data_IF_755833673524
#
_entry.id   IF_755833673524
#
_cell.length_a   1.000
_cell.length_b   1.000
_cell.length_c   1.000
_cell.angle_alpha   90.00
_cell.angle_beta   90.00
_cell.angle_gamma   90.00
#
_symmetry.space_group_name_H-M   'P 1'
#
loop_
_entity.id
_entity.type
_entity.pdbx_description
1 polymer ?
#
# COMPACT_ATOMS: atom_id res chain seq x y z
N UNK A 1 -17.70 1.88 -21.17
CA UNK A 1 -17.28 1.16 -20.54
C UNK A 1 -15.92 0.58 -20.05
N UNK A 2 -15.25 0.66 -19.57
CA UNK A 2 -13.89 0.81 -18.80
C UNK A 2 -13.31 -0.71 -18.35
N UNK A 3 -12.17 -1.64 -18.96
CA UNK A 3 -11.12 -2.42 -18.57
C UNK A 3 -10.15 -2.31 -18.07
N UNK A 4 -9.44 -3.04 -17.44
CA UNK A 4 -8.49 -2.70 -16.19
C UNK A 4 -7.70 -3.90 -17.26
N UNK A 5 -6.11 -3.91 -17.58
CA UNK A 5 -5.60 -5.06 -18.11
C UNK A 5 -4.35 -4.76 -16.77
N UNK A 6 -3.54 -5.81 -16.26
CA UNK A 6 -2.40 -5.89 -16.07
C UNK A 6 -1.44 -6.88 -17.46
N UNK A 7 -0.46 -6.37 -17.66
CA UNK A 7 0.62 -6.98 -18.42
C UNK A 7 2.07 -7.07 -17.86
N UNK A 8 2.74 -7.97 -18.37
CA UNK A 8 4.00 -8.44 -17.81
C UNK A 8 4.92 -8.53 -18.35
N UNK A 9 6.35 -8.40 -18.64
CA UNK A 9 7.32 -9.16 -19.94
C UNK A 9 8.47 -9.58 -18.57
N UNK A 10 8.49 -11.01 -19.48
CA UNK A 10 9.67 -11.95 -18.86
C UNK A 10 10.88 -10.83 -19.14
N UNK A 11 11.07 -10.46 -19.97
CA UNK A 11 12.92 -9.29 -20.32
C UNK A 11 12.29 -8.45 -19.66
N UNK A 12 13.44 -7.99 -18.31
CA UNK A 12 13.63 -6.94 -17.88
C UNK A 12 13.47 -5.42 -18.99
N UNK A 13 14.22 -5.44 -20.10
CA UNK A 13 14.57 -4.80 -21.18
C UNK A 13 13.65 -3.85 -21.67
N UNK A 14 12.24 -4.52 -21.58
CA UNK A 14 10.89 -4.49 -22.33
C UNK A 14 10.32 -3.95 -21.43
N UNK A 15 9.50 -2.40 -21.57
CA UNK A 15 8.62 -2.39 -21.12
C UNK A 15 7.21 -2.41 -21.00
N UNK A 16 6.86 -3.07 -20.37
CA UNK A 16 5.76 -3.61 -20.75
C UNK A 16 4.18 -2.83 -21.60
N UNK A 17 4.33 -2.23 -20.78
CA UNK A 17 3.20 -0.92 -21.01
C UNK A 17 3.66 -0.50 -22.22
N UNK A 18 4.60 0.10 -22.32
CA UNK A 18 4.98 0.90 -22.99
C UNK A 18 4.73 0.05 -24.95
N UNK A 19 5.31 -1.33 -24.66
CA UNK A 19 4.70 -1.89 -25.65
C UNK A 19 3.85 -2.31 -25.92
N UNK A 20 2.63 -2.56 -25.12
CA UNK A 20 1.45 -2.67 -25.35
C UNK A 20 0.67 -1.54 -26.10
N UNK A 21 1.16 -0.31 -25.22
CA UNK A 21 0.53 1.24 -25.86
C UNK A 21 0.79 1.74 -27.52
N UNK A 22 2.32 1.47 -27.32
CA UNK A 22 2.38 1.91 -28.80
C UNK A 22 3.28 3.32 -28.61
N UNK A 23 3.74 3.90 -29.79
CA UNK A 23 4.02 4.92 -29.85
C UNK A 23 2.70 6.06 -30.14
N UNK A 24 3.03 6.93 -29.58
CA UNK A 24 1.71 7.79 -29.28
C UNK A 24 0.09 6.91 -29.40
N UNK A 25 0.08 5.83 -28.38
CA UNK A 25 -0.86 4.88 -28.04
C UNK A 25 -1.57 4.45 -29.29
N UNK A 26 -0.91 4.68 -30.16
CA UNK A 26 -1.78 3.96 -31.65
C UNK A 26 -2.04 2.26 -31.67
N UNK A 27 -1.33 2.00 -30.93
CA UNK A 27 -1.59 0.05 -30.40
C UNK A 27 -2.83 0.28 -29.63
N UNK A 28 -3.07 0.66 -28.65
CA UNK A 28 -3.71 0.68 -27.82
C UNK A 28 -5.23 1.24 -28.65
N UNK A 29 -5.17 2.14 -29.18
CA UNK A 29 -6.32 2.62 -29.58
C UNK A 29 -6.92 1.72 -30.69
N UNK A 30 -6.09 1.35 -31.26
CA UNK A 30 -6.77 0.43 -32.35
C UNK A 30 -7.49 -0.97 -31.67
N UNK A 31 -6.98 -1.36 -30.35
CA UNK A 31 -7.52 -2.60 -29.60
C UNK A 31 -8.81 -1.75 -28.84
N UNK A 32 -8.93 -0.29 -28.47
CA UNK A 32 -10.16 0.29 -28.09
C UNK A 32 -11.30 0.75 -29.51
N UNK A 33 -11.19 1.01 -30.36
CA UNK A 33 -11.90 0.75 -31.59
C UNK A 33 -12.57 -0.39 -31.87
N UNK A 34 -11.66 -1.64 -31.98
CA UNK A 34 -12.24 -2.85 -32.22
C UNK A 34 -12.98 -3.15 -30.94
N UNK A 35 -13.16 -2.58 -29.80
CA UNK A 35 -13.49 -3.21 -28.39
C UNK A 35 -15.26 -1.62 -28.14
N UNK A 36 -15.48 -1.45 -29.74
CA UNK A 36 -16.65 -0.14 -29.85
C UNK A 36 -16.33 1.10 -28.82
N UNK A 37 -15.26 1.27 -28.94
CA UNK A 37 -14.77 2.73 -27.61
C UNK A 37 -14.13 2.47 -26.22
N UNK A 38 -14.17 0.96 -26.03
CA UNK A 38 -14.12 0.89 -24.58
C UNK A 38 -12.77 1.28 -23.86
N UNK A 39 -12.63 2.01 -23.17
CA UNK A 39 -11.70 2.35 -22.65
C UNK A 39 -10.60 1.15 -21.65
N UNK A 40 -9.47 1.14 -22.43
CA UNK A 40 -8.65 0.44 -21.30
C UNK A 40 -7.43 0.88 -20.60
N UNK A 41 -7.45 0.48 -19.47
CA UNK A 41 -6.06 1.05 -18.43
C UNK A 41 -5.44 -0.06 -18.40
N UNK A 42 -4.02 0.07 -18.77
CA UNK A 42 -2.95 -0.84 -18.99
C UNK A 42 -2.26 -0.16 -17.82
N UNK A 43 -1.92 -1.22 -17.08
CA UNK A 43 -1.17 -1.35 -15.61
C UNK A 43 -0.31 -2.56 -15.39
N UNK A 44 1.00 -2.66 -14.75
CA UNK A 44 1.94 -3.28 -14.52
C UNK A 44 1.87 -4.51 -13.85
N UNK A 45 1.56 -5.92 -14.13
CA UNK A 45 1.61 -6.87 -13.26
C UNK A 45 2.88 -7.25 -12.50
N UNK A 46 2.32 -7.15 -11.02
CA UNK A 46 3.00 -7.58 -10.12
C UNK A 46 2.97 -9.11 -9.55
N UNK A 47 3.50 -10.21 -9.36
CA UNK A 47 3.59 -11.39 -8.13
C UNK A 47 3.39 -10.76 -6.92
N UNK A 48 3.70 -9.79 -6.38
CA UNK A 48 3.43 -9.11 -5.01
C UNK A 48 2.19 -8.37 -4.96
N UNK A 49 1.18 -8.89 -4.05
CA UNK A 49 -0.21 -8.38 -3.99
C UNK A 49 -0.17 -7.04 -3.59
N UNK A 50 0.19 -6.48 -2.97
CA UNK A 50 0.80 -5.44 -2.22
C UNK A 50 1.02 -3.90 -3.68
N UNK A 51 2.04 -4.10 -4.60
CA UNK A 51 2.16 -3.72 -5.57
C UNK A 51 1.42 -3.65 -6.76
N UNK A 52 0.37 -4.67 -7.11
CA UNK A 52 -0.40 -5.01 -7.57
C UNK A 52 -1.48 -4.22 -7.04
N UNK A 53 -2.01 -3.83 -6.02
CA UNK A 53 -2.66 -3.37 -5.48
C UNK A 53 -2.83 -1.89 -5.86
N UNK A 54 -1.42 -1.14 -5.19
CA UNK A 54 -1.05 0.38 -5.59
C UNK A 54 -1.04 0.60 -7.29
N UNK A 55 -0.33 -0.12 -8.05
CA UNK A 55 -0.78 0.08 -9.30
C UNK A 55 -1.70 -0.37 -10.16
N UNK A 56 -2.95 -1.37 -9.56
CA UNK A 56 -4.21 -1.30 -10.20
C UNK A 56 -5.14 -0.01 -9.74
N UNK A 57 -5.28 0.68 -8.72
CA UNK A 57 -5.86 1.84 -8.61
C UNK A 57 -5.18 3.20 -9.12
N UNK A 58 -4.41 3.03 -9.98
CA UNK A 58 -3.89 4.30 -10.71
C UNK A 58 -4.97 4.85 -11.58
N UNK A 59 -5.18 5.94 -11.65
CA UNK A 59 -4.75 7.19 -11.54
C UNK A 59 -4.23 7.63 -10.09
N UNK A 60 -4.83 7.25 -9.14
CA UNK A 60 -4.60 7.65 -7.55
C UNK A 60 -3.24 7.52 -6.85
N UNK A 61 -3.02 7.90 -6.75
CA UNK A 61 -1.44 7.87 -5.79
C UNK A 61 -2.07 6.89 -4.32
N UNK A 62 -1.63 6.36 -3.94
CA UNK A 62 -1.66 5.21 -2.68
C UNK A 62 -0.40 5.54 -1.60
N UNK A 63 -0.85 5.84 -0.66
CA UNK A 63 -0.05 5.94 0.31
C UNK A 63 -0.03 5.29 1.01
N UNK A 64 -0.50 3.87 1.79
CA UNK A 64 -0.35 2.96 2.01
C UNK A 64 -1.01 1.64 1.80
N UNK A 65 -0.76 0.28 1.93
CA UNK A 65 -1.61 -0.93 1.89
C UNK A 65 -1.59 -1.78 2.67
N UNK A 66 -2.06 -2.38 3.33
CA UNK A 66 -1.90 -3.46 4.68
C UNK A 66 -2.64 -4.56 4.19
N UNK A 67 -2.21 -6.00 3.97
CA UNK A 67 -2.88 -6.83 3.51
C UNK A 67 -3.88 -7.41 5.13
N UNK A 68 -5.09 -7.31 4.81
CA UNK A 68 -5.91 -7.84 6.32
C UNK A 68 -6.03 -9.39 6.06
N UNK A 69 -6.05 -10.36 5.24
CA UNK A 69 -6.22 -11.28 4.72
C UNK A 69 -6.00 -11.87 3.37
N UNK A 70 -5.22 -12.39 3.67
CA UNK A 70 -4.52 -13.12 1.62
C UNK A 70 -4.85 -14.27 1.44
N UNK A 71 -5.44 -14.95 2.07
CA UNK A 71 -5.93 -16.17 1.98
C UNK A 71 -7.99 -16.02 1.71
N UNK A 72 -8.04 -16.86 1.00
CA UNK A 72 -9.63 -17.33 0.66
C UNK A 72 -10.20 -18.53 1.51
N UNK A 73 -11.01 -18.49 2.28
CA UNK A 73 -11.51 -19.86 2.85
C UNK A 73 -12.92 -19.55 3.69
N UNK A 74 -13.62 -20.87 3.75
CA UNK A 74 -15.11 -20.49 4.14
C UNK A 74 -14.95 -20.90 5.66
N UNK A 75 -15.58 -19.94 6.04
CA UNK A 75 -15.97 -19.80 7.81
C UNK A 75 -16.93 -21.01 8.06
N UNK A 76 -17.07 -20.90 9.75
CA UNK A 76 -17.82 -22.09 10.51
C UNK A 76 -19.43 -22.23 9.79
N UNK A 77 -19.81 -20.79 9.17
CA UNK A 77 -20.64 -21.04 8.20
C UNK A 77 -21.34 -21.59 6.92
N UNK A 78 -20.01 -21.92 6.23
CA UNK A 78 -19.98 -22.32 5.43
C UNK A 78 -19.79 -21.13 4.38
N UNK A 79 -19.77 -19.31 4.74
CA UNK A 79 -19.26 -17.92 3.93
C UNK A 79 -17.95 -18.22 3.30
N UNK A 80 -17.94 -17.59 2.28
CA UNK A 80 -16.70 -17.46 1.52
C UNK A 80 -16.05 -15.96 1.98
N UNK A 81 -15.34 -16.39 2.64
CA UNK A 81 -14.20 -15.14 3.55
C UNK A 81 -13.55 -14.89 1.63
N UNK A 82 -13.32 -13.69 1.52
CA UNK A 82 -12.37 -13.67 0.49
C UNK A 82 -10.48 -12.67 0.74
N UNK A 83 -9.99 -12.70 0.18
CA UNK A 83 -8.84 -11.69 0.32
C UNK A 83 -9.17 -10.37 0.91
N UNK A 84 -8.58 -9.92 1.45
CA UNK A 84 -9.12 -8.42 1.65
C UNK A 84 -7.62 -7.47 2.35
N UNK A 85 -7.60 -5.91 1.67
CA UNK A 85 -6.74 -5.55 1.81
C UNK A 85 -7.28 -4.20 2.12
N UNK A 86 -6.84 -3.55 3.45
CA UNK A 86 -6.65 -2.00 3.53
C UNK A 86 -6.07 -0.91 2.54
N UNK A 87 -6.48 -0.24 2.48
CA UNK A 87 -5.49 0.91 1.17
C UNK A 87 -5.83 2.22 1.58
N UNK A 88 -4.84 3.10 2.28
CA UNK A 88 -4.61 3.96 2.70
C UNK A 88 -4.20 5.31 1.58
N UNK A 89 -5.39 6.25 1.45
CA UNK A 89 -4.89 7.50 0.67
C UNK A 89 -5.04 8.65 1.06
N UNK A 90 -4.68 10.06 0.62
CA UNK A 90 -5.14 11.59 0.95
C UNK A 90 -6.51 11.17 0.44
N UNK A 91 -7.24 11.89 1.47
CA UNK A 91 -8.40 12.95 0.82
C UNK A 91 -8.83 13.13 -0.21
N UNK A 92 -7.56 14.19 -0.55
CA UNK A 92 -7.47 14.52 -2.11
C UNK A 92 -7.83 13.35 -3.18
N UNK A 93 -6.87 12.36 -2.98
CA UNK A 93 -6.52 11.16 -3.86
C UNK A 93 -8.26 9.98 -3.99
N UNK A 94 -8.70 10.33 -2.73
CA UNK A 94 -9.74 9.13 -2.37
C UNK A 94 -11.29 9.49 -4.00
N UNK A 95 -11.39 10.44 -3.79
CA UNK A 95 -12.17 10.35 -5.27
C UNK A 95 -12.07 9.72 -6.66
N UNK A 96 -10.03 10.24 -7.03
CA UNK A 96 -9.95 9.51 -7.94
C UNK A 96 -9.66 7.99 -7.88
N UNK A 97 -9.27 7.09 -6.25
CA UNK A 97 -8.76 6.05 -6.25
C UNK A 97 -10.72 5.31 -6.03
N UNK A 98 -11.47 5.96 -5.92
CA UNK A 98 -12.49 5.37 -6.07
C UNK A 98 -12.77 5.03 -7.63
N UNK A 99 -13.26 6.35 -8.08
CA UNK A 99 -13.81 6.68 -9.76
C UNK A 99 -15.34 6.67 -9.71
N UNK A 100 -15.56 7.40 -10.86
CA UNK A 100 -16.51 7.07 -11.57
C UNK A 100 -17.74 6.13 -10.79
N UNK A 101 -18.71 6.53 -10.34
CA UNK A 101 -19.54 5.58 -9.77
C UNK A 101 -18.76 4.03 -9.23
N UNK A 102 -17.63 3.79 -8.77
CA UNK A 102 -17.10 3.29 -7.71
C UNK A 102 -16.16 2.09 -9.13
N UNK A 103 -16.29 2.74 -10.04
CA UNK A 103 -15.50 2.19 -11.28
C UNK A 103 -13.84 1.50 -10.97
N UNK A 104 -13.16 2.82 -10.77
CA UNK A 104 -11.81 2.30 -10.89
C UNK A 104 -11.40 0.93 -9.28
N UNK A 105 -12.44 1.36 -8.34
CA UNK A 105 -11.96 0.08 -6.99
C UNK A 105 -12.63 -0.90 -7.94
N UNK A 106 -13.47 -1.11 -8.55
CA UNK A 106 -14.13 -2.67 -8.95
C UNK A 106 -13.29 -2.77 -9.32
N UNK A 107 -12.88 -2.60 -10.83
CA UNK A 107 -11.93 -2.87 -11.36
C UNK A 107 -10.71 -3.24 -11.28
N UNK A 108 -10.20 -2.55 -10.17
CA UNK A 108 -8.78 -3.36 -9.01
C UNK A 108 -9.32 -4.81 -8.44
N UNK A 109 -10.77 -4.27 -7.85
CA UNK A 109 -10.95 -5.43 -6.77
C UNK A 109 -10.81 -6.79 -7.13
N UNK A 110 -11.25 -6.24 -9.18
CA UNK A 110 -11.88 -7.61 -9.91
C UNK A 110 -10.37 -8.31 -10.49
N UNK A 111 -9.20 -7.62 -10.56
CA UNK A 111 -7.88 -7.64 -10.95
C UNK A 111 -7.39 -8.34 -10.33
N UNK A 112 -7.64 -7.77 -9.14
CA UNK A 112 -6.28 -8.27 -7.82
C UNK A 112 -6.72 -9.09 -7.00
N UNK A 113 -8.62 -9.63 -7.32
CA UNK A 113 -9.11 -10.54 -6.29
C UNK A 113 -8.80 -10.56 -5.02
N UNK A 114 -8.75 -8.87 -4.82
CA UNK A 114 -8.62 -8.86 -3.30
C UNK A 114 -9.94 -7.38 -2.76
N UNK A 115 -10.67 -8.09 -2.40
CA UNK A 115 -11.59 -6.72 -1.78
C UNK A 115 -11.16 -5.69 -0.71
N UNK A 116 -10.99 -4.62 -1.41
CA UNK A 116 -10.18 -3.18 -1.31
C UNK A 116 -11.50 -2.37 -0.28
N UNK A 117 -11.02 -1.88 0.87
CA UNK A 117 -11.14 -1.04 1.68
C UNK A 117 -10.54 -0.03 1.98
N UNK A 118 -10.97 1.28 1.82
CA UNK A 118 -10.28 2.66 1.55
C UNK A 118 -10.82 3.50 2.55
N UNK A 119 -9.56 3.48 3.30
CA UNK A 119 -9.25 4.62 4.29
C UNK A 119 -8.27 5.89 4.00
N UNK A 120 -8.25 7.17 5.07
CA UNK A 120 -7.48 7.88 4.60
C UNK A 120 -6.48 7.72 5.40
N UNK A 121 -5.38 8.10 5.02
CA UNK A 121 -4.01 7.99 5.35
C UNK A 121 -3.82 8.30 7.10
N UNK A 122 -4.72 9.73 7.37
CA UNK A 122 -4.35 9.74 9.21
C UNK A 122 -4.87 8.13 9.65
N UNK A 123 -5.96 7.56 9.28
CA UNK A 123 -6.27 6.58 10.24
C UNK A 123 -4.87 5.42 10.30
N UNK A 124 -4.27 5.24 9.32
CA UNK A 124 -3.58 4.36 9.29
C UNK A 124 -2.57 3.85 10.63
N UNK A 125 -1.81 4.28 11.26
CA UNK A 125 -1.64 4.31 12.78
C UNK A 125 -2.65 3.73 13.66
N UNK A 126 -3.81 4.19 13.79
CA UNK A 126 -5.08 3.54 14.26
C UNK A 126 -5.44 2.21 13.79
N UNK A 127 -5.47 2.11 12.59
CA UNK A 127 -6.01 1.22 11.96
C UNK A 127 -5.40 -0.38 12.75
N UNK A 128 -3.44 -0.04 11.85
CA UNK A 128 -2.24 -0.49 12.37
C UNK A 128 -2.28 -1.26 13.57
N UNK A 129 -2.50 -0.35 15.20
CA UNK A 129 -2.75 -0.78 16.34
C UNK A 129 -4.27 -1.56 16.78
N UNK A 130 -5.22 -1.29 15.98
CA UNK A 130 -6.59 -2.39 16.07
C UNK A 130 -5.97 -3.77 15.51
N UNK A 131 -5.39 -3.94 14.47
CA UNK A 131 -5.22 -4.96 13.49
C UNK A 131 -4.31 -5.68 14.13
N UNK A 132 -3.22 -5.04 14.83
CA UNK A 132 -2.21 -6.09 15.77
C UNK A 132 -2.94 -6.99 17.12
N UNK A 133 -3.68 -6.08 17.74
CA UNK A 133 -4.40 -6.33 18.78
C UNK A 133 -5.05 -7.41 18.31
N UNK A 134 -6.07 -7.33 17.02
CA UNK A 134 -6.84 -8.74 16.75
C UNK A 134 -6.23 -9.69 16.30
N UNK A 135 -4.53 -9.60 15.93
CA UNK A 135 -3.91 -10.69 15.47
C UNK A 135 -3.04 -11.36 16.90
N UNK A 136 -3.23 -10.23 17.81
CA UNK A 136 -2.40 -11.05 18.96
C UNK A 136 -0.52 -10.98 18.72
N UNK A 137 -0.38 -9.45 17.95
CA UNK A 137 0.82 -9.03 17.05
C UNK A 137 1.19 -8.14 18.22
N UNK A 138 2.94 -7.28 18.15
CA UNK A 138 2.99 -6.07 17.99
C UNK A 138 2.38 -5.11 17.04
N UNK A 139 1.89 -4.49 17.42
CA UNK A 139 1.56 -3.05 16.45
C UNK A 139 3.11 -2.94 15.39
N UNK A 140 3.94 -3.08 15.72
CA UNK A 140 5.36 -2.89 14.78
C UNK A 140 5.51 -4.03 13.66
N UNK A 141 5.10 -5.61 13.95
CA UNK A 141 4.89 -6.86 12.86
C UNK A 141 3.99 -6.79 12.00
N UNK A 142 3.27 -5.29 11.79
CA UNK A 142 2.21 -5.35 11.06
C UNK A 142 2.94 -5.25 9.87
N UNK A 143 2.92 -5.89 8.97
CA UNK A 143 3.36 -5.37 7.44
C UNK A 143 2.62 -4.28 6.71
N UNK A 144 3.19 -2.92 6.64
CA UNK A 144 2.53 -1.98 5.96
C UNK A 144 3.47 -1.55 4.79
N UNK A 145 3.34 -1.67 3.40
CA UNK A 145 3.95 -1.22 2.62
C UNK A 145 3.30 0.50 2.54
N UNK A 146 4.30 1.58 2.48
CA UNK A 146 4.18 2.93 2.50
C UNK A 146 4.60 3.34 0.69
N UNK A 147 4.13 4.05 -0.03
CA UNK A 147 4.09 4.76 -0.99
C UNK A 147 4.74 5.93 -1.26
N UNK A 148 5.47 6.54 -2.14
CA UNK A 148 5.61 7.84 -2.41
C UNK A 148 4.71 8.32 -3.18
N UNK A 149 4.54 9.96 -3.34
CA UNK A 149 2.92 10.20 -4.31
C UNK A 149 3.65 9.97 -5.48
N UNK A 150 5.13 9.18 -6.20
CA UNK A 150 4.97 8.88 -7.36
C UNK A 150 4.71 7.58 -7.44
N UNK A 151 4.25 7.04 -6.42
CA UNK A 151 3.79 5.33 -6.19
C UNK A 151 4.67 4.19 -6.18
N UNK A 152 6.11 4.69 -5.80
CA UNK A 152 7.15 4.11 -5.47
C UNK A 152 7.20 3.29 -4.11
N UNK A 153 7.52 2.38 -3.60
CA UNK A 153 7.11 1.80 -2.22
C UNK A 153 8.52 2.56 -2.01
N UNK A 154 7.99 2.95 -0.45
CA UNK A 154 8.95 3.60 0.31
C UNK A 154 9.73 2.40 1.14
N UNK A 155 11.28 2.26 0.23
CA UNK A 155 12.09 0.99 1.54
C UNK A 155 12.40 1.35 2.60
N UNK A 156 12.29 1.28 3.77
CA UNK A 156 12.51 1.48 5.41
C UNK A 156 14.57 1.60 4.82
N UNK A 157 14.99 3.52 4.99
CA UNK A 157 15.75 3.32 4.78
C UNK A 157 16.90 2.67 6.36
N UNK A 158 17.04 1.94 6.09
CA UNK A 158 17.86 1.02 7.24
C UNK A 158 19.10 1.69 8.31
N UNK A 159 19.41 2.75 7.74
CA UNK A 159 20.21 4.07 8.07
C UNK A 159 19.22 4.64 8.84
N UNK A 160 18.28 5.63 8.54
CA UNK A 160 16.92 6.22 9.38
C UNK A 160 16.90 5.21 10.68
N UNK A 161 16.68 4.14 11.07
CA UNK A 161 16.14 3.61 11.64
C UNK A 161 17.06 3.13 12.53
N UNK A 162 18.79 3.14 12.30
CA UNK A 162 19.74 3.24 13.26
C UNK A 162 19.81 4.58 13.51
N UNK A 163 19.68 5.60 13.17
CA UNK A 163 20.15 6.75 13.93
C UNK A 163 19.14 7.15 14.92
N UNK A 164 17.49 6.64 14.49
CA UNK A 164 16.58 7.27 15.79
C UNK A 164 16.94 6.49 16.91
N UNK A 165 17.29 5.02 16.12
CA UNK A 165 18.12 3.87 17.70
C UNK A 165 18.60 4.71 18.80
N UNK A 166 19.77 4.99 17.89
CA UNK A 166 20.94 5.93 18.48
C UNK A 166 20.76 7.18 19.05
N UNK A 167 19.54 8.30 18.53
CA UNK A 167 19.49 9.00 19.11
C UNK A 167 18.28 8.87 20.43
N UNK A 168 17.43 7.73 20.32
CA UNK A 168 16.65 7.63 21.61
C UNK A 168 17.48 7.19 22.55
N UNK A 169 18.72 5.66 22.34
CA UNK A 169 19.67 5.54 23.28
C UNK A 169 20.12 6.63 24.17
N UNK A 170 20.67 7.58 23.37
CA UNK A 170 21.87 8.37 23.81
C UNK A 170 20.60 9.54 24.99
N UNK A 171 19.69 10.15 24.71
CA UNK A 171 18.43 10.07 25.04
C UNK A 171 18.58 9.68 26.81
N UNK A 172 18.42 7.90 26.54
CA UNK A 172 17.99 7.29 27.40
C UNK A 172 19.42 7.45 29.14
N UNK A 173 20.25 7.43 28.05
CA UNK A 173 21.39 7.42 29.29
C UNK A 173 21.48 9.24 29.94
N UNK A 174 21.54 10.44 29.02
CA UNK A 174 21.53 11.26 29.40
C UNK A 174 20.48 11.37 30.64
N UNK A 175 19.30 11.19 30.47
CA UNK A 175 18.46 11.32 31.38
C UNK A 175 18.62 10.46 32.46
N UNK A 176 19.52 8.98 32.35
CA UNK A 176 20.31 8.78 33.53
C UNK A 176 20.79 9.22 34.57
N UNK A 177 21.90 9.69 33.70
CA UNK A 177 22.90 10.39 34.05
C UNK A 177 22.34 11.69 35.48
N UNK A 178 21.90 12.53 34.81
CA UNK A 178 20.82 13.63 35.03
C UNK A 178 20.17 13.24 36.33
N UNK A 179 19.78 12.08 36.87
CA UNK A 179 19.29 11.27 37.79
C UNK A 179 19.73 10.76 39.04
N UNK A 180 21.04 10.38 38.41
CA UNK A 180 22.08 10.06 39.11
C UNK A 180 22.39 10.84 39.91
N UNK A 181 23.18 12.25 39.28
CA UNK A 181 23.79 13.33 39.76
C UNK A 181 22.79 13.94 41.02
N UNK A 182 21.61 14.15 40.27
CA UNK A 182 20.40 14.66 41.34
C UNK A 182 20.44 13.92 42.93
N UNK A 183 20.43 12.33 42.79
CA UNK A 183 21.00 11.64 43.69
C UNK A 183 21.94 11.69 45.00
N UNK A 184 22.91 12.02 44.11
CA UNK A 184 24.28 12.34 44.96
C UNK A 184 24.58 13.53 45.77
N UNK A 185 23.72 14.82 45.15
CA UNK A 185 23.33 16.54 45.72
C UNK A 185 22.67 16.22 46.73
N UNK A 186 21.48 15.16 46.84
CA UNK A 186 20.39 15.07 47.85
C UNK A 186 20.92 14.54 49.00
N UNK A 187 22.24 13.65 48.43
CA UNK A 187 22.53 12.74 49.89
C UNK A 187 24.01 13.08 50.56
N UNK A 188 24.56 14.68 50.60
CA UNK A 188 25.52 15.46 51.01
C UNK A 188 24.79 16.71 51.74
N UNK A 189 23.86 16.59 52.15
CA UNK A 189 22.80 17.26 52.97
C UNK A 189 22.55 16.96 54.26
#
# INVERSE_FOLDING_TARGET
FRSKVAVHSDDPRIDPIGACVGQKGVRIQSVMEELNGERVDMIEWSDDPIKLISTALQPAAISAVIIVNDQEHLDEEGRRIKKRAAVFVEEAQRPMAIGKKGQNIRLATDLTSFELDMYNYEELATFKAKLAQLRGEAAEDVQVAEFTPEGEEKVPDEEGEKEEKAAKAKKKEEKKEEKEEEKEETAQE
#
